data_IF_964765953721
#
_entry.id   IF_964765953721
#
_cell.length_a   1.000
_cell.length_b   1.000
_cell.length_c   1.000
_cell.angle_alpha   90.00
_cell.angle_beta   90.00
_cell.angle_gamma   90.00
#
_symmetry.space_group_name_H-M   'P 1'
#
loop_
_entity.id
_entity.type
_entity.pdbx_description
1 polymer ?
#
# COMPACT_ATOMS: atom_id res chain seq x y z
N UNK A 1 14.57 -13.67 7.89
CA UNK A 1 14.24 -13.19 8.75
C UNK A 1 12.32 -13.21 8.71
N UNK A 2 11.94 -12.90 9.12
CA UNK A 2 10.73 -13.20 9.41
C UNK A 2 9.95 -11.76 8.93
N UNK A 3 9.03 -12.12 7.92
CA UNK A 3 8.22 -11.13 7.44
C UNK A 3 6.75 -10.46 8.21
N UNK A 4 6.90 -9.53 9.22
CA UNK A 4 5.58 -9.55 10.33
C UNK A 4 4.35 -8.74 9.26
N UNK A 5 4.90 -8.35 8.41
CA UNK A 5 3.65 -7.23 7.61
C UNK A 5 3.68 -7.16 6.17
N UNK A 6 2.65 -6.42 5.47
CA UNK A 6 2.90 -6.24 4.27
C UNK A 6 2.12 -3.93 4.37
N UNK A 7 3.15 -3.44 3.19
CA UNK A 7 2.34 -2.39 2.82
C UNK A 7 1.84 -2.53 1.65
N UNK A 8 0.34 -2.31 1.83
CA UNK A 8 -0.67 -2.27 0.87
C UNK A 8 -0.46 -0.90 -0.47
N UNK A 9 -0.08 -1.23 -1.47
CA UNK A 9 0.26 -0.21 -2.43
C UNK A 9 -1.76 0.13 -3.06
N UNK A 10 -1.63 1.24 -4.26
CA UNK A 10 -2.86 1.65 -4.36
C UNK A 10 -3.55 0.66 -5.31
N UNK A 11 -2.83 -0.65 -5.95
CA UNK A 11 -3.07 -1.48 -7.12
C UNK A 11 -4.07 -2.76 -5.98
N UNK A 12 -3.55 -2.80 -4.96
CA UNK A 12 -4.32 -3.72 -4.23
C UNK A 12 -5.57 -3.33 -3.63
N UNK A 13 -5.67 -1.95 -3.28
CA UNK A 13 -6.70 -1.60 -2.74
C UNK A 13 -7.46 -1.33 -4.08
N UNK A 14 -7.11 -0.50 -5.08
CA UNK A 14 -8.12 -1.02 -5.82
C UNK A 14 -8.99 -2.52 -5.98
N UNK A 15 -8.07 -3.22 -6.63
CA UNK A 15 -8.57 -4.57 -6.53
C UNK A 15 -9.63 -5.22 -5.43
N UNK A 16 -9.31 -4.78 -4.01
CA UNK A 16 -10.38 -4.86 -2.76
C UNK A 16 -11.41 -4.28 -3.07
N UNK A 17 -11.31 -2.88 -3.93
CA UNK A 17 -12.52 -2.32 -3.88
C UNK A 17 -13.51 -2.56 -4.93
N UNK A 18 -12.92 -3.48 -6.02
CA UNK A 18 -13.83 -4.19 -7.37
C UNK A 18 -14.15 -5.39 -6.82
N UNK A 19 -13.61 -6.06 -5.99
CA UNK A 19 -14.32 -7.06 -4.95
C UNK A 19 -13.37 -8.12 -5.49
N UNK A 20 -12.37 -8.06 -5.85
CA UNK A 20 -11.47 -9.04 -6.69
C UNK A 20 -11.36 -10.25 -5.35
N UNK A 21 -12.09 -11.82 -5.63
CA UNK A 21 -11.97 -12.68 -4.95
C UNK A 21 -10.64 -12.94 -4.69
N UNK A 22 -9.64 -13.28 -5.31
CA UNK A 22 -8.27 -13.73 -4.78
C UNK A 22 -7.87 -12.87 -3.65
N UNK A 23 -7.79 -12.03 -4.18
CA UNK A 23 -7.42 -10.42 -3.46
C UNK A 23 -7.74 -10.47 -1.74
N UNK A 24 -9.44 -10.27 -1.98
CA UNK A 24 -10.05 -10.11 -0.95
C UNK A 24 -9.71 -11.72 0.11
N UNK A 25 -9.92 -12.74 -0.44
CA UNK A 25 -9.32 -13.98 0.40
C UNK A 25 -8.13 -13.85 1.15
N UNK A 26 -7.03 -13.22 0.49
CA UNK A 26 -5.85 -13.23 0.75
C UNK A 26 -5.82 -12.02 1.98
N UNK A 27 -6.36 -11.15 2.02
CA UNK A 27 -6.62 -10.61 3.17
C UNK A 27 -7.31 -10.98 4.56
N UNK A 28 -8.49 -11.96 4.19
CA UNK A 28 -8.90 -12.35 5.32
C UNK A 28 -7.59 -13.51 5.75
N UNK A 29 -7.12 -14.15 4.95
CA UNK A 29 -6.09 -15.16 4.85
C UNK A 29 -5.30 -14.32 6.16
N UNK A 30 -4.97 -13.19 6.03
CA UNK A 30 -3.68 -12.06 6.67
C UNK A 30 -4.42 -12.39 7.68
N UNK A 31 -5.84 -11.87 8.30
CA UNK A 31 -6.36 -11.51 9.14
C UNK A 31 -6.28 -12.64 10.63
N UNK A 32 -6.50 -13.82 9.62
CA UNK A 32 -6.56 -15.37 10.41
C UNK A 32 -4.98 -15.62 10.78
N UNK A 33 -4.24 -15.63 10.14
CA UNK A 33 -2.39 -15.65 10.76
C UNK A 33 -2.07 -14.77 11.25
N UNK A 34 -2.48 -13.74 11.81
CA UNK A 34 -1.50 -12.40 12.62
C UNK A 34 -0.79 -12.12 11.39
N UNK A 35 -1.07 -12.04 10.44
CA UNK A 35 -0.21 -10.69 9.68
C UNK A 35 -0.34 -9.44 9.15
N UNK A 36 -0.10 -8.84 9.87
CA UNK A 36 -0.10 -7.33 9.71
C UNK A 36 -0.38 -6.56 8.22
N UNK A 37 -0.96 -5.63 8.05
CA UNK A 37 -1.55 -5.19 6.81
C UNK A 37 -1.47 -3.07 7.16
N UNK A 38 -0.15 -2.55 6.45
CA UNK A 38 -0.56 -1.05 6.86
C UNK A 38 -0.87 -0.25 5.23
N UNK A 39 -2.16 0.30 5.45
CA UNK A 39 -2.23 0.98 4.21
C UNK A 39 -2.32 2.70 4.27
N UNK A 40 -1.16 3.59 3.54
CA UNK A 40 -0.72 4.44 3.81
C UNK A 40 -2.08 5.65 3.44
N UNK A 41 -2.38 6.53 4.14
CA UNK A 41 -3.42 7.35 4.08
C UNK A 41 -3.52 7.95 2.26
N UNK A 42 -2.25 8.41 2.01
CA UNK A 42 -2.10 9.20 0.58
C UNK A 42 -2.21 7.94 -0.07
N UNK A 43 -1.66 6.75 -0.29
CA UNK A 43 -1.61 5.91 -0.81
C UNK A 43 -3.69 5.44 -1.51
N UNK A 44 -4.25 5.36 -0.13
CA UNK A 44 -5.52 5.10 -0.05
C UNK A 44 -6.26 6.44 -1.14
N UNK A 45 -6.31 7.23 -0.43
CA UNK A 45 -6.72 8.26 -1.16
C UNK A 45 -6.97 8.45 -2.36
N UNK A 46 -5.65 8.67 -3.34
CA UNK A 46 -5.44 7.85 -4.44
C UNK A 46 -5.87 6.42 -5.44
N UNK A 47 -6.02 5.66 -4.56
CA UNK A 47 -6.72 4.14 -5.08
C UNK A 47 -8.15 4.59 -5.01
N UNK A 48 -8.94 5.68 -3.95
CA UNK A 48 -10.28 5.70 -4.02
C UNK A 48 -11.33 7.00 -4.84
N UNK A 49 -9.23 7.10 -5.47
CA UNK A 49 -10.36 7.85 -6.60
C UNK A 49 -10.44 7.39 -8.11
N UNK A 50 -9.84 6.40 -8.22
CA UNK A 50 -10.59 4.99 -9.11
C UNK A 50 -11.74 4.38 -8.89
N UNK A 51 -12.50 4.64 -7.66
CA UNK A 51 -13.39 4.00 -7.29
C UNK A 51 -14.63 4.64 -7.25
N UNK A 52 -15.67 3.20 -7.67
CA UNK A 52 -16.77 3.99 -7.00
C UNK A 52 -17.60 4.52 -5.78
N UNK A 53 -18.80 5.14 -5.20
CA UNK A 53 -18.75 5.52 -4.17
C UNK A 53 -19.16 3.92 -3.13
N UNK A 54 -19.59 3.08 -3.89
CA UNK A 54 -19.73 1.65 -3.08
C UNK A 54 -18.81 0.92 -2.90
N UNK A 55 -17.44 0.99 -3.79
CA UNK A 55 -16.41 0.28 -4.23
C UNK A 55 -15.35 0.84 -3.06
N UNK A 56 -15.67 2.07 -2.36
CA UNK A 56 -14.84 3.23 -1.42
C UNK A 56 -15.59 2.55 -0.08
N UNK A 57 -16.81 2.51 -0.05
CA UNK A 57 -17.20 2.10 1.32
C UNK A 57 -16.44 0.22 1.46
N UNK A 58 -16.54 -0.40 0.31
CA UNK A 58 -15.44 -1.88 0.46
C UNK A 58 -14.59 -1.46 1.16
N UNK A 59 -13.88 -0.88 0.59
CA UNK A 59 -12.02 -0.90 1.25
C UNK A 59 -12.09 -0.15 2.68
N UNK A 60 -13.24 0.74 2.69
CA UNK A 60 -13.21 1.64 4.34
C UNK A 60 -13.68 0.42 5.35
N UNK A 61 -14.66 -0.35 4.42
CA UNK A 61 -15.18 -1.45 5.65
C UNK A 61 -14.10 -2.45 6.00
N UNK A 62 -13.26 -3.00 4.95
CA UNK A 62 -11.84 -3.76 5.55
C UNK A 62 -11.28 -3.34 5.95
N UNK A 63 -10.96 -1.96 6.20
CA UNK A 63 -10.08 -1.39 7.00
C UNK A 63 -10.42 -1.54 8.59
N UNK A 64 -11.67 -1.07 8.64
CA UNK A 64 -12.67 -1.07 9.71
C UNK A 64 -12.91 -2.50 10.20
N UNK A 65 -12.82 -3.69 10.06
CA UNK A 65 -13.32 -4.43 10.42
C UNK A 65 -12.22 -5.81 10.28
N UNK A 66 -10.93 -5.45 9.83
CA UNK A 66 -10.05 -6.22 10.08
C UNK A 66 -8.63 -5.38 11.23
N UNK A 67 -9.09 -6.67 12.19
CA UNK A 67 -7.86 -6.00 13.11
C UNK A 67 -6.83 -5.72 13.33
N UNK A 68 -6.25 -6.47 11.76
CA UNK A 68 -4.53 -6.37 11.51
C UNK A 68 -4.34 -5.38 10.71
N UNK A 69 -5.26 -4.68 9.86
CA UNK A 69 -5.30 -3.80 9.15
C UNK A 69 -5.03 -2.31 9.79
N UNK A 70 -4.04 -1.64 9.83
CA UNK A 70 -3.93 -0.37 10.33
C UNK A 70 -3.79 0.69 9.41
N UNK A 71 -4.41 1.76 9.26
CA UNK A 71 -4.35 2.76 8.30
C UNK A 71 -3.32 3.92 8.66
N UNK A 72 -2.32 3.89 8.20
CA UNK A 72 -1.04 4.42 7.87
C UNK A 72 -1.27 6.37 7.64
N UNK A 73 -0.84 7.14 8.48
CA UNK A 73 -1.32 8.77 8.69
C UNK A 73 -0.08 9.41 8.40
N UNK A 74 -0.12 10.67 7.78
CA UNK A 74 0.77 11.73 7.97
C UNK A 74 0.06 13.09 8.64
N UNK A 75 0.79 12.44 10.16
CA UNK A 75 0.29 13.16 11.69
C UNK A 75 1.15 13.88 12.62
N UNK A 76 2.19 13.78 11.80
CA UNK A 76 3.10 14.16 12.77
C UNK A 76 4.15 14.91 12.35
N UNK A 77 5.14 15.37 12.57
CA UNK A 77 6.39 16.12 11.71
C UNK A 77 7.17 15.39 11.31
N UNK A 78 7.70 14.35 12.67
CA UNK A 78 8.19 12.67 11.73
C UNK A 78 7.84 12.01 10.55
N UNK A 79 6.26 11.91 10.60
CA UNK A 79 5.89 11.35 9.35
C UNK A 79 5.83 11.75 8.38
N UNK A 80 5.61 13.23 8.36
CA UNK A 80 5.92 14.28 6.87
C UNK A 80 7.64 14.35 6.64
N UNK A 81 8.22 14.35 7.78
CA UNK A 81 9.63 14.61 7.03
C UNK A 81 9.98 12.95 6.92
N UNK A 82 9.47 12.14 6.64
CA UNK A 82 10.15 10.82 6.18
C UNK A 82 9.50 10.90 4.82
N UNK A 83 8.14 11.25 4.54
CA UNK A 83 7.12 11.08 3.41
C UNK A 83 8.13 12.61 2.84
N UNK A 84 8.31 13.23 3.50
CA UNK A 84 9.35 14.33 2.73
C UNK A 84 10.92 14.12 1.50
N UNK A 85 11.41 13.28 2.70
CA UNK A 85 12.32 12.59 2.23
C UNK A 85 12.16 11.84 0.76
N UNK A 86 11.54 11.02 0.83
CA UNK A 86 11.04 10.09 -0.30
C UNK A 86 10.92 10.76 -1.53
N UNK A 87 9.81 11.78 -1.71
CA UNK A 87 9.04 12.59 -2.40
C UNK A 87 10.56 13.49 -3.28
N UNK A 88 11.04 14.70 -2.24
CA UNK A 88 12.39 14.77 -2.53
C UNK A 88 13.52 14.61 -3.53
N UNK A 89 13.57 13.15 -3.81
CA UNK A 89 14.05 12.29 -4.42
C UNK A 89 13.26 11.65 -6.34
N UNK A 90 12.11 12.08 -6.06
CA UNK A 90 11.24 11.62 -7.29
C UNK A 90 11.41 13.02 -8.11
N UNK A 91 11.13 12.66 -9.56
CA UNK A 91 11.27 13.58 -10.35
C UNK A 91 9.79 14.35 -10.99
N UNK A 92 9.21 15.58 -10.42
CA UNK A 92 8.45 16.24 -10.59
C UNK A 92 7.51 15.79 -11.65
N UNK A 93 5.67 15.75 -11.63
CA UNK A 93 4.99 15.61 -10.43
C UNK A 93 5.20 14.26 -9.81
N UNK A 94 5.35 14.16 -8.35
CA UNK A 94 5.92 13.23 -7.66
C UNK A 94 4.60 12.27 -7.59
N UNK A 95 5.10 10.69 -7.74
CA UNK A 95 3.75 10.23 -7.54
C UNK A 95 3.23 9.59 -6.06
N UNK A 96 2.85 10.30 -5.32
CA UNK A 96 2.40 10.60 -3.95
C UNK A 96 1.95 9.10 -3.49
N UNK A 97 0.96 8.23 -4.13
CA UNK A 97 0.54 7.14 -3.65
C UNK A 97 2.10 5.88 -3.62
N UNK A 98 3.02 6.12 -4.70
CA UNK A 98 3.80 5.27 -4.41
C UNK A 98 4.93 6.00 -3.02
N UNK A 99 4.93 7.32 -3.13
CA UNK A 99 5.86 8.03 -1.98
C UNK A 99 5.77 7.19 -0.49
N UNK A 100 4.50 7.70 -0.29
CA UNK A 100 3.83 7.05 1.27
C UNK A 100 4.36 5.78 1.24
N UNK A 101 3.80 4.78 0.44
CA UNK A 101 3.46 3.29 0.48
C UNK A 101 5.08 2.76 0.84
N UNK A 102 6.28 3.63 0.08
CA UNK A 102 7.98 3.71 0.45
C UNK A 102 8.14 4.07 1.76
N UNK A 103 7.67 5.09 2.52
CA UNK A 103 8.39 5.84 3.56
C UNK A 103 7.22 4.82 4.45
N UNK A 104 5.95 4.27 4.43
CA UNK A 104 5.71 3.55 5.27
C UNK A 104 6.14 1.95 5.36
N UNK A 105 6.59 1.56 4.20
CA UNK A 105 7.66 0.48 4.19
C UNK A 105 9.03 0.57 4.73
N UNK A 106 9.90 1.42 4.42
CA UNK A 106 10.78 2.08 4.86
C UNK A 106 11.26 1.99 7.05
N UNK A 107 10.06 2.41 7.34
CA UNK A 107 10.09 2.79 8.44
C UNK A 107 9.26 1.34 9.24
N UNK A 108 8.37 0.28 8.56
CA UNK A 108 8.44 -0.67 9.44
C UNK A 108 8.91 -1.61 8.55
N UNK A 109 9.78 -1.24 8.32
CA UNK A 109 10.67 -2.62 7.07
C UNK A 109 9.83 -3.63 6.93
N UNK A 110 8.67 -3.20 6.40
CA UNK A 110 7.94 -4.23 5.60
C UNK A 110 8.29 -3.77 3.82
N UNK A 111 7.88 -5.62 3.11
CA UNK A 111 7.78 -5.21 1.98
C UNK A 111 6.58 -4.49 1.34
N UNK A 112 6.29 -3.90 0.42
CA UNK A 112 5.48 -3.58 -0.11
C UNK A 112 4.22 -4.77 -1.32
N UNK A 113 3.15 -5.00 -0.75
CA UNK A 113 2.17 -5.66 -1.80
C UNK A 113 2.01 -5.15 -2.84
N UNK A 114 1.83 -5.51 -3.79
CA UNK A 114 1.41 -4.75 -5.40
C UNK A 114 0.71 -6.12 -6.39
N UNK A 115 -0.29 -5.62 -6.86
CA UNK A 115 -0.73 -6.01 -8.31
C UNK A 115 0.26 -6.12 -9.16
N UNK A 116 0.77 -5.15 -9.29
CA UNK A 116 2.06 -5.04 -10.87
C UNK A 116 3.46 -4.56 -10.47
N UNK A 117 4.37 -5.47 -10.63
CA UNK A 117 5.73 -4.96 -10.79
C UNK A 117 5.87 -3.59 -11.29
N UNK A 118 5.46 -3.27 -12.84
CA UNK A 118 4.92 -2.67 -13.74
C UNK A 118 4.54 -1.38 -12.87
N UNK A 119 4.15 -1.01 -12.17
CA UNK A 119 3.76 -0.02 -11.91
C UNK A 119 4.79 0.48 -11.17
N UNK A 120 5.72 -0.73 -10.68
CA UNK A 120 6.44 0.62 -9.39
C UNK A 120 8.47 0.49 -10.42
N UNK A 121 8.03 0.39 -11.60
CA UNK A 121 8.97 0.53 -12.25
C UNK A 121 10.13 1.69 -12.58
N UNK A 122 9.09 2.88 -12.70
CA UNK A 122 9.52 4.45 -13.08
C UNK A 122 10.13 4.78 -11.44
N UNK A 123 9.07 4.73 -10.92
CA UNK A 123 9.17 5.18 -9.53
C UNK A 123 11.00 4.35 -9.08
N UNK A 124 11.05 3.27 -9.13
CA UNK A 124 12.10 2.32 -8.58
C UNK A 124 13.23 3.19 -9.51
N UNK A 125 13.42 3.67 -10.53
CA UNK A 125 14.35 3.94 -11.60
C UNK A 125 15.06 5.22 -10.51
N UNK A 126 14.39 6.49 -10.15
CA UNK A 126 14.29 7.45 -9.49
C UNK A 126 14.82 7.52 -8.43
N UNK A 127 14.60 6.47 -7.92
CA UNK A 127 14.97 6.52 -5.98
C UNK A 127 16.48 5.63 -6.52
N UNK A 128 17.10 5.87 -5.23
CA UNK A 128 18.30 5.17 -4.88
C UNK A 128 18.27 4.21 -3.79
N UNK A 129 17.53 3.82 -3.11
CA UNK A 129 16.99 2.68 -2.37
C UNK A 129 16.71 1.72 -3.11
N UNK A 130 16.62 0.49 -3.22
CA UNK A 130 15.90 -0.78 -3.06
C UNK A 130 14.67 -1.04 -2.70
N UNK A 131 13.39 -1.01 -3.43
CA UNK A 131 11.93 -1.27 -3.52
C UNK A 131 11.66 -2.76 -3.32
N UNK A 132 11.62 -3.08 -1.87
CA UNK A 132 11.16 -4.26 -1.85
C UNK A 132 9.62 -4.46 -2.10
N UNK A 133 9.46 -5.48 -2.85
CA UNK A 133 7.86 -5.87 -3.52
C UNK A 133 7.54 -7.27 -3.27
N UNK A 134 6.44 -7.36 -3.26
CA UNK A 134 5.78 -8.94 -3.30
C UNK A 134 4.61 -8.82 -4.31
N UNK A 135 4.60 -9.52 -5.22
CA UNK A 135 3.50 -9.08 -6.31
C UNK A 135 2.75 -10.66 -6.19
N UNK A 136 1.32 -9.95 -5.93
CA UNK A 136 0.35 -10.77 -6.31
C UNK A 136 0.20 -11.26 -7.75
N UNK A 137 0.18 -12.63 -8.17
CA UNK A 137 0.13 -13.35 -9.35
C UNK A 137 -1.33 -14.30 -8.99
N UNK A 138 -2.09 -14.02 -9.74
CA UNK A 138 -3.12 -14.75 -10.44
C UNK A 138 -2.84 -16.46 -10.50
N UNK A 139 -3.06 -17.05 -10.08
CA UNK A 139 -3.01 -18.56 -10.30
C UNK A 139 -3.41 -18.99 -11.86
N UNK A 140 -2.51 -19.60 -12.41
CA UNK A 140 -2.77 -19.48 -14.00
C UNK A 140 -3.83 -21.08 -13.99
#
# INVERSE_FOLDING_TARGET
MTILGYVLDDTVLVEVGRGDFDVRALMVIFNQSDTRTSVPAITLAVAEASLSPDQRRVVRGMIDALDNVELALVSTQDEAARLSEVVARMIPPADMAAAHAIAVSQYLDWPILTMSRKRWAPVAAELPWRIELVEIRDPE
#
